data_IF_311770956405
#
_entry.id   IF_311770956405
#
_cell.length_a   1.000
_cell.length_b   1.000
_cell.length_c   1.000
_cell.angle_alpha   90.00
_cell.angle_beta   90.00
_cell.angle_gamma   90.00
#
_symmetry.space_group_name_H-M   'P 1'
#
loop_
_entity.id
_entity.type
_entity.pdbx_description
1 polymer ?
#
# COMPACT_ATOMS: atom_id res chain seq x y z
N UNK A 1 -38.63 -5.24 7.78
CA UNK A 1 -37.61 -4.12 7.03
C UNK A 1 -36.31 -4.71 6.62
N UNK A 2 -36.01 -5.08 5.74
CA UNK A 2 -34.51 -5.78 5.07
C UNK A 2 -33.77 -4.65 5.01
N UNK A 3 -32.84 -4.62 5.64
CA UNK A 3 -31.22 -3.81 4.79
C UNK A 3 -30.27 -4.74 4.16
N UNK A 4 -30.59 -4.66 2.68
CA UNK A 4 -30.21 -5.22 2.13
C UNK A 4 -28.31 -4.59 1.98
N UNK A 5 -27.29 -5.78 2.49
CA UNK A 5 -26.10 -5.48 2.45
C UNK A 5 -25.57 -5.47 0.98
N UNK A 6 -25.50 -4.39 0.51
CA UNK A 6 -24.54 -4.15 -0.98
C UNK A 6 -23.06 -4.81 -1.30
N UNK A 7 -22.98 -5.88 -0.36
CA UNK A 7 -21.79 -6.34 -0.52
C UNK A 7 -21.42 -7.01 -2.16
N UNK A 8 -21.30 -6.28 -2.60
CA UNK A 8 -20.35 -6.74 -4.02
C UNK A 8 -19.51 -7.98 -4.01
N UNK A 9 -20.10 -9.48 -3.97
CA UNK A 9 -19.55 -10.85 -3.91
C UNK A 9 -17.88 -10.46 -3.90
N UNK A 10 -17.12 -11.16 -3.14
CA UNK A 10 -15.96 -11.22 -3.05
C UNK A 10 -15.78 -11.61 -4.39
N UNK A 11 -15.37 -11.02 -5.46
CA UNK A 11 -14.70 -11.58 -6.38
C UNK A 11 -14.05 -12.82 -6.49
N UNK A 12 -14.73 -14.09 -6.95
CA UNK A 12 -13.91 -15.55 -6.86
C UNK A 12 -12.75 -15.74 -6.62
N UNK A 13 -11.88 -15.69 -5.60
CA UNK A 13 -10.09 -15.99 -5.62
C UNK A 13 -10.14 -16.67 -6.69
N UNK A 14 -9.81 -16.39 -7.50
CA UNK A 14 -8.95 -17.20 -9.03
C UNK A 14 -7.95 -18.01 -7.91
N UNK A 15 -8.27 -19.44 -7.96
CA UNK A 15 -7.30 -20.01 -7.24
C UNK A 15 -5.83 -20.39 -7.67
N UNK A 16 -5.40 -19.77 -6.98
CA UNK A 16 -3.47 -19.25 -6.62
C UNK A 16 -2.81 -20.59 -7.25
N UNK A 17 -3.04 -20.83 -8.55
CA UNK A 17 -1.68 -21.83 -8.86
C UNK A 17 -0.50 -21.66 -8.25
N UNK A 18 -0.21 -22.65 -8.11
CA UNK A 18 0.93 -22.57 -7.38
C UNK A 18 2.08 -22.92 -8.75
N UNK A 19 3.27 -21.76 -8.26
CA UNK A 19 4.51 -22.21 -8.90
C UNK A 19 5.44 -23.11 -8.94
N UNK A 20 5.90 -24.26 -9.53
CA UNK A 20 6.74 -25.27 -8.83
C UNK A 20 7.85 -25.08 -9.86
N UNK A 21 9.14 -26.00 -9.81
CA UNK A 21 10.31 -25.44 -9.67
C UNK A 21 10.92 -27.24 -9.70
N UNK A 22 11.14 -28.19 -10.76
CA UNK A 22 11.62 -29.53 -10.58
C UNK A 22 12.81 -29.58 -11.37
N UNK A 23 13.65 -30.35 -11.06
CA UNK A 23 14.76 -30.90 -11.61
C UNK A 23 15.10 -32.43 -10.63
N UNK A 24 14.44 -33.58 -11.28
CA UNK A 24 15.39 -34.64 -10.72
C UNK A 24 14.63 -34.99 -9.25
N UNK A 25 15.80 -34.87 -8.35
CA UNK A 25 14.98 -35.18 -6.88
C UNK A 25 14.19 -33.79 -6.58
N UNK A 26 14.84 -32.53 -6.96
CA UNK A 26 15.17 -30.99 -6.27
C UNK A 26 13.35 -31.22 -6.33
N UNK A 27 12.25 -30.46 -5.58
CA UNK A 27 11.22 -29.61 -5.91
C UNK A 27 11.17 -27.90 -5.10
N UNK A 28 10.87 -26.90 -5.70
CA UNK A 28 10.09 -26.10 -5.00
C UNK A 28 8.81 -25.59 -5.76
N UNK A 29 8.24 -25.42 -4.31
CA UNK A 29 6.73 -24.86 -5.13
C UNK A 29 6.71 -23.53 -3.79
N UNK A 30 6.20 -22.62 -4.55
CA UNK A 30 5.65 -21.47 -4.27
C UNK A 30 4.46 -21.05 -4.32
N UNK A 31 3.83 -20.84 -3.60
CA UNK A 31 2.03 -20.58 -2.93
C UNK A 31 1.47 -19.93 -4.52
N UNK A 32 2.25 -19.00 -5.10
CA UNK A 32 1.89 -18.77 -6.53
C UNK A 32 3.06 -17.77 -7.31
N UNK A 33 2.71 -17.25 -8.45
CA UNK A 33 4.01 -16.62 -8.96
C UNK A 33 4.24 -15.44 -8.45
N UNK A 34 3.57 -14.64 -8.16
CA UNK A 34 3.63 -13.36 -7.39
C UNK A 34 4.66 -13.17 -6.27
N UNK A 35 4.89 -14.70 -5.51
CA UNK A 35 5.25 -14.69 -4.59
C UNK A 35 7.20 -14.23 -4.85
N UNK A 36 7.32 -14.25 -6.36
CA UNK A 36 8.54 -14.34 -6.56
C UNK A 36 9.24 -12.80 -6.51
N UNK A 37 8.03 -11.86 -6.56
CA UNK A 37 8.94 -10.40 -5.93
C UNK A 37 8.83 -10.11 -4.87
N UNK A 38 8.94 -11.44 -3.73
CA UNK A 38 9.18 -11.49 -2.46
C UNK A 38 10.81 -12.02 -2.21
N UNK A 39 10.86 -12.59 -3.07
CA UNK A 39 12.58 -13.53 -3.08
C UNK A 39 13.84 -12.20 -3.62
N UNK A 40 14.66 -12.56 -2.99
CA UNK A 40 16.20 -11.99 -3.50
C UNK A 40 15.59 -12.23 -5.13
N UNK A 41 16.51 -11.28 -5.63
CA UNK A 41 16.82 -11.29 -7.15
C UNK A 41 18.04 -12.58 -7.55
N UNK A 42 18.82 -13.13 -6.66
CA UNK A 42 20.05 -14.23 -6.63
C UNK A 42 18.59 -15.54 -6.81
N UNK A 43 17.97 -15.18 -5.86
CA UNK A 43 17.03 -16.74 -5.55
C UNK A 43 16.54 -16.94 -6.74
N UNK A 44 15.99 -15.92 -7.19
CA UNK A 44 14.88 -16.42 -8.39
C UNK A 44 15.64 -16.59 -9.57
N UNK A 45 17.02 -16.07 -9.95
CA UNK A 45 18.05 -16.45 -11.00
C UNK A 45 18.77 -17.64 -10.78
N UNK A 46 18.41 -18.19 -9.31
CA UNK A 46 18.94 -19.90 -9.19
C UNK A 46 17.34 -20.47 -9.83
N UNK A 47 16.77 -20.55 -8.97
CA UNK A 47 15.23 -20.87 -9.50
C UNK A 47 15.08 -20.95 -11.42
N UNK A 48 15.21 -19.93 -12.05
CA UNK A 48 14.95 -19.88 -13.28
C UNK A 48 16.61 -20.86 -14.41
N UNK A 49 17.22 -20.83 -12.97
CA UNK A 49 18.72 -21.68 -14.11
C UNK A 49 17.93 -23.08 -13.81
N UNK A 50 17.74 -23.73 -12.62
CA UNK A 50 17.01 -24.93 -12.79
C UNK A 50 16.00 -25.29 -13.44
N UNK A 51 14.93 -24.51 -13.96
CA UNK A 51 13.73 -24.63 -14.42
C UNK A 51 14.02 -24.81 -15.48
N UNK A 52 14.70 -23.70 -16.15
CA UNK A 52 15.21 -24.14 -17.70
C UNK A 52 15.86 -25.10 -17.69
N UNK A 53 16.87 -25.78 -16.88
CA UNK A 53 17.98 -26.85 -17.44
C UNK A 53 17.46 -27.75 -16.93
N UNK A 54 16.10 -28.19 -16.88
CA UNK A 54 15.19 -29.28 -17.02
C UNK A 54 13.94 -28.77 -17.85
N UNK A 55 14.14 -28.11 -18.82
CA UNK A 55 12.74 -27.17 -19.63
C UNK A 55 11.67 -27.86 -19.80
N UNK A 56 12.05 -29.24 -19.68
CA UNK A 56 10.43 -30.21 -20.47
C UNK A 56 9.81 -30.96 -19.12
N UNK A 57 10.64 -31.07 -17.59
CA UNK A 57 10.00 -31.03 -16.84
C UNK A 57 9.18 -29.57 -16.13
N UNK A 58 9.21 -28.58 -16.44
CA UNK A 58 8.96 -27.39 -16.26
C UNK A 58 8.02 -26.63 -17.09
N UNK A 59 7.47 -27.06 -18.55
CA UNK A 59 6.66 -26.60 -19.30
C UNK A 59 5.89 -25.70 -18.65
N UNK A 60 5.18 -26.19 -17.99
CA UNK A 60 3.66 -25.59 -17.36
C UNK A 60 4.37 -23.96 -16.62
N UNK A 61 5.94 -24.08 -15.74
CA UNK A 61 5.98 -23.09 -15.03
C UNK A 61 7.05 -22.57 -15.88
N UNK A 62 7.35 -22.60 -16.75
CA UNK A 62 8.20 -21.44 -18.26
C UNK A 62 7.14 -20.93 -18.87
N UNK A 63 5.53 -21.87 -19.22
CA UNK A 63 4.70 -20.95 -19.57
C UNK A 63 3.94 -19.98 -18.33
N UNK A 64 3.99 -19.97 -17.38
CA UNK A 64 3.49 -19.41 -16.31
C UNK A 64 4.31 -17.93 -16.28
N UNK A 65 5.76 -18.25 -16.03
CA UNK A 65 6.51 -17.55 -16.31
C UNK A 65 6.24 -16.24 -17.68
N UNK A 66 6.56 -17.07 -18.69
CA UNK A 66 5.92 -16.09 -19.78
C UNK A 66 5.12 -15.28 -19.96
N UNK A 67 3.74 -15.80 -19.55
CA UNK A 67 2.13 -15.27 -19.43
C UNK A 67 2.60 -14.09 -17.91
N UNK A 68 3.19 -14.14 -17.32
CA UNK A 68 3.13 -13.58 -15.71
C UNK A 68 4.01 -12.15 -16.07
N UNK A 69 4.96 -12.13 -16.66
CA UNK A 69 5.84 -10.89 -17.03
C UNK A 69 6.20 -10.06 -17.44
N UNK A 70 4.85 -9.73 -18.73
CA UNK A 70 4.39 -9.05 -18.97
C UNK A 70 3.41 -8.23 -18.31
N UNK A 71 2.50 -8.74 -17.73
CA UNK A 71 1.80 -8.75 -17.22
C UNK A 71 1.95 -7.70 -15.81
N UNK A 72 2.94 -8.44 -15.20
CA UNK A 72 3.81 -7.77 -14.28
C UNK A 72 4.52 -7.01 -14.20
N UNK A 73 4.71 -6.37 -15.82
CA UNK A 73 5.51 -5.07 -16.00
C UNK A 73 4.20 -3.78 -15.69
N UNK A 74 3.25 -4.49 -16.65
CA UNK A 74 2.02 -3.64 -16.91
C UNK A 74 1.43 -3.04 -15.49
N UNK A 75 1.04 -4.01 -14.62
CA UNK A 75 1.05 -3.51 -13.18
C UNK A 75 1.71 -2.99 -12.49
N UNK A 76 2.97 -3.03 -12.63
CA UNK A 76 4.12 -2.14 -11.80
C UNK A 76 3.87 -0.99 -12.41
N UNK A 77 3.43 -0.86 -13.77
CA UNK A 77 3.67 0.73 -14.26
C UNK A 77 2.44 1.55 -14.01
N UNK A 78 1.63 0.43 -13.98
CA UNK A 78 -0.15 1.34 -13.46
C UNK A 78 0.00 1.93 -11.99
N UNK A 79 0.39 0.42 -11.31
CA UNK A 79 0.99 1.35 -9.85
C UNK A 79 1.89 2.26 -9.71
N UNK A 80 2.79 2.83 -10.48
CA UNK A 80 3.48 3.61 -10.41
C UNK A 80 2.11 5.10 -10.67
N UNK A 81 1.30 4.78 -11.81
CA UNK A 81 0.41 6.42 -11.66
C UNK A 81 -0.38 6.37 -10.63
N UNK A 82 -1.25 5.07 -10.51
CA UNK A 82 -2.02 5.39 -9.18
C UNK A 82 -1.03 5.93 -7.98
N UNK A 83 -0.34 5.50 -7.75
CA UNK A 83 1.12 6.15 -6.63
C UNK A 83 1.23 7.66 -6.90
N UNK A 84 1.90 8.05 -7.87
CA UNK A 84 1.36 9.28 -8.13
C UNK A 84 0.67 10.69 -8.02
N UNK A 85 -0.54 9.80 -9.05
CA UNK A 85 -1.90 10.44 -8.83
C UNK A 85 -2.34 10.37 -6.73
N UNK A 86 -1.79 9.35 -6.57
CA UNK A 86 -2.52 9.73 -4.60
C UNK A 86 -1.63 10.51 -4.18
N UNK A 87 -0.17 10.80 -4.44
CA UNK A 87 1.07 11.73 -3.85
C UNK A 87 0.16 13.19 -4.31
N UNK A 88 0.02 13.23 -5.57
CA UNK A 88 -0.39 14.64 -6.05
C UNK A 88 -1.62 14.95 -4.86
N UNK A 89 -2.92 14.52 -4.59
CA UNK A 89 -3.97 13.94 -3.76
C UNK A 89 -3.95 14.85 -2.64
N UNK A 90 -2.89 13.85 -2.16
CA UNK A 90 -2.54 14.31 -0.47
C UNK A 90 -1.65 15.54 -0.40
N UNK A 91 -0.85 16.07 -1.54
CA UNK A 91 -0.04 17.44 -1.19
C UNK A 91 -1.14 18.19 -1.59
N UNK A 92 -2.19 18.23 -2.31
CA UNK A 92 -3.42 19.04 -2.55
C UNK A 92 -3.65 19.05 -1.06
N UNK A 93 -4.53 18.19 -0.37
CA UNK A 93 -5.19 17.76 0.35
C UNK A 93 -4.41 18.53 2.17
N UNK A 94 -2.97 18.55 1.90
CA UNK A 94 -2.18 18.63 2.89
C UNK A 94 -2.02 20.73 2.97
N UNK A 95 -1.87 20.94 1.45
CA UNK A 95 -1.69 22.01 1.35
C UNK A 95 -3.18 23.06 1.46
N UNK A 96 -4.40 22.17 1.44
CA UNK A 96 -5.02 23.07 1.83
C UNK A 96 -5.50 22.70 3.51
N UNK A 97 -5.51 21.68 4.12
CA UNK A 97 -5.30 21.89 5.74
C UNK A 97 -4.32 22.85 6.31
N UNK A 98 -3.27 23.00 5.80
CA UNK A 98 -2.08 23.95 6.05
C UNK A 98 -3.31 25.44 6.21
N UNK A 99 -3.57 25.80 4.65
CA UNK A 99 -4.40 26.91 4.32
C UNK A 99 -5.50 27.36 5.21
N UNK A 100 -6.38 26.35 5.64
CA UNK A 100 -7.29 26.29 6.40
C UNK A 100 -7.00 26.76 7.81
N UNK A 101 -5.90 26.28 8.47
CA UNK A 101 -5.16 26.15 10.03
C UNK A 101 -5.02 27.47 9.95
N UNK A 102 -3.85 28.11 8.99
CA UNK A 102 -3.26 29.44 8.88
C UNK A 102 -3.93 30.54 8.85
N UNK A 103 -5.12 30.22 8.40
CA UNK A 103 -6.49 31.18 7.78
C UNK A 103 -6.96 31.85 9.65
N UNK A 104 -6.91 30.53 10.52
CA UNK A 104 -7.84 31.11 11.66
C UNK A 104 -6.52 31.91 12.58
N UNK A 105 -5.46 31.75 12.61
CA UNK A 105 -4.18 32.51 12.69
C UNK A 105 -3.46 30.89 13.64
N UNK A 106 -1.88 31.68 13.52
CA UNK A 106 -0.78 30.52 14.32
C UNK A 106 -1.46 30.71 15.83
N UNK A 107 -1.60 29.25 16.31
CA UNK A 107 -1.71 28.38 17.41
C UNK A 107 -3.43 29.11 18.20
N UNK A 108 -3.95 29.33 17.43
CA UNK A 108 -5.55 29.28 17.40
C UNK A 108 -5.94 28.24 18.26
N UNK A 109 -6.11 27.06 17.68
CA UNK A 109 -6.18 25.56 17.80
C UNK A 109 -5.25 24.85 19.20
N UNK A 110 -4.46 25.25 19.19
CA UNK A 110 -3.23 25.31 20.15
C UNK A 110 -4.48 25.92 21.60
N UNK A 111 -4.90 27.05 21.43
CA UNK A 111 -5.23 28.21 22.59
C UNK A 111 -6.59 27.19 22.94
N UNK A 112 -6.98 26.98 21.90
CA UNK A 112 -8.46 26.70 22.11
C UNK A 112 -8.64 24.93 22.18
N UNK A 113 -7.63 24.57 22.13
CA UNK A 113 -7.76 22.93 23.12
C UNK A 113 -7.18 23.18 24.37
N UNK A 114 -6.76 24.31 24.67
CA UNK A 114 -6.07 24.65 26.03
C UNK A 114 -7.12 24.87 27.04
N UNK A 115 -7.75 26.11 26.28
CA UNK A 115 -8.96 26.58 26.71
C UNK A 115 -10.45 25.53 27.29
N UNK A 116 -10.24 25.20 26.29
CA UNK A 116 -11.69 24.05 26.34
C UNK A 116 -10.99 22.70 27.76
N UNK A 117 -9.19 22.31 27.53
CA UNK A 117 -9.16 21.58 28.78
C UNK A 117 -9.08 22.06 29.90
N UNK A 118 -9.11 23.31 30.03
CA UNK A 118 -9.56 24.28 31.23
C UNK A 118 -10.83 24.12 31.67
N UNK A 119 -11.90 24.38 30.40
CA UNK A 119 -13.15 24.41 31.38
C UNK A 119 -13.70 23.39 31.70
N UNK A 120 -13.41 22.22 30.45
CA UNK A 120 -13.72 20.85 30.92
C UNK A 120 -13.38 20.52 32.50
N UNK A 121 -12.11 20.77 33.31
CA UNK A 121 -11.38 20.49 34.29
C UNK A 121 -12.46 21.25 35.33
N UNK A 122 -12.88 22.72 34.92
CA UNK A 122 -13.48 23.10 35.98
C UNK A 122 -15.22 23.12 35.44
N UNK A 123 -15.98 22.72 34.65
CA UNK A 123 -17.40 22.14 34.85
C UNK A 123 -17.22 20.71 35.90
N UNK A 124 -16.26 19.45 35.33
CA UNK A 124 -16.29 18.61 36.63
C UNK A 124 -16.47 18.68 37.67
N UNK A 125 -14.90 19.44 38.58
CA UNK A 125 -14.78 20.05 39.77
C UNK A 125 -16.24 20.60 40.12
N UNK A 126 -16.91 21.45 39.25
CA UNK A 126 -17.98 22.40 39.83
C UNK A 126 -19.20 21.60 39.96
N UNK A 127 -19.29 20.22 39.26
CA UNK A 127 -20.44 19.14 39.42
C UNK A 127 -21.41 19.45 38.10
N UNK A 128 -21.13 20.43 37.51
CA UNK A 128 -22.05 21.00 36.10
C UNK A 128 -22.69 19.36 35.95
N UNK A 129 -24.16 20.03 35.15
CA UNK A 129 -24.42 18.98 34.34
C UNK A 129 -24.09 18.30 33.33
N UNK A 130 -24.21 17.13 32.99
CA UNK A 130 -23.86 15.86 32.07
C UNK A 130 -23.77 16.50 30.48
N UNK A 131 -24.94 17.66 30.35
CA UNK A 131 -24.59 17.58 28.99
C UNK A 131 -23.92 19.09 28.70
N UNK A 132 -23.69 19.47 29.37
CA UNK A 132 -22.53 20.58 29.71
C UNK A 132 -20.84 20.16 29.60
N UNK A 133 -20.83 18.89 30.29
CA UNK A 133 -19.45 18.40 30.17
C UNK A 133 -19.54 17.69 29.02
N UNK A 134 -20.12 16.91 28.05
CA UNK A 134 -20.42 16.09 27.01
C UNK A 134 -20.15 17.32 25.32
N UNK A 135 -21.07 18.30 26.11
CA UNK A 135 -20.87 19.31 24.54
C UNK A 135 -19.42 20.10 24.67
N UNK A 136 -18.75 20.80 25.84
CA UNK A 136 -17.51 20.82 26.14
C UNK A 136 -16.79 19.90 25.46
N UNK A 137 -16.45 18.67 25.81
CA UNK A 137 -16.11 16.80 24.97
C UNK A 137 -16.09 17.03 23.64
N UNK A 138 -17.31 17.15 22.93
CA UNK A 138 -16.92 17.28 21.86
C UNK A 138 -16.36 18.44 21.12
N UNK A 139 -16.55 19.76 21.72
CA UNK A 139 -15.81 20.76 20.93
C UNK A 139 -14.39 20.40 21.37
N UNK A 140 -13.68 19.36 22.45
CA UNK A 140 -12.72 19.89 22.47
C UNK A 140 -12.05 18.66 21.40
N UNK A 141 -12.82 17.47 21.36
CA UNK A 141 -12.34 16.49 19.96
C UNK A 141 -11.94 17.27 18.99
N UNK A 142 -13.11 17.81 18.55
CA UNK A 142 -13.60 18.88 17.42
C UNK A 142 -11.86 19.94 17.01
N UNK A 143 -11.52 20.43 18.16
CA UNK A 143 -10.72 21.06 18.39
C UNK A 143 -9.34 20.38 17.99
N UNK A 144 -9.00 19.93 18.81
CA UNK A 144 -7.73 18.37 18.33
C UNK A 144 -7.99 17.87 17.13
N UNK A 145 -8.94 17.68 16.54
CA UNK A 145 -8.83 16.91 14.92
C UNK A 145 -8.35 18.56 13.76
N UNK A 146 -8.66 19.48 14.58
CA UNK A 146 -8.21 20.54 13.34
C UNK A 146 -7.14 21.15 13.65
N UNK A 147 -6.53 20.85 15.04
CA UNK A 147 -4.66 21.08 15.11
C UNK A 147 -4.23 20.34 14.94
N UNK A 148 -4.60 19.09 14.74
CA UNK A 148 -3.56 17.86 14.39
C UNK A 148 -3.83 17.42 13.00
N UNK A 149 -4.92 18.06 12.29
CA UNK A 149 -5.21 17.61 10.78
C UNK A 149 -3.76 18.28 10.03
N UNK A 150 -3.10 19.45 9.92
CA UNK A 150 -1.99 19.45 8.77
C UNK A 150 -1.10 18.60 9.10
N UNK A 151 -0.54 18.47 10.48
CA UNK A 151 0.22 17.03 10.81
C UNK A 151 0.14 15.34 10.47
N UNK A 152 -0.99 15.25 10.24
CA UNK A 152 -1.70 14.50 9.49
C UNK A 152 -2.04 14.23 8.60
N UNK A 153 -2.00 15.38 7.47
CA UNK A 153 -1.80 15.51 6.08
C UNK A 153 -0.16 15.65 5.23
N UNK A 154 0.65 16.26 6.88
CA UNK A 154 2.13 15.94 6.21
C UNK A 154 2.32 14.29 6.59
N UNK A 155 2.00 13.83 6.97
CA UNK A 155 2.05 12.15 7.70
C UNK A 155 1.53 11.24 5.98
N UNK A 156 0.22 11.30 6.02
CA UNK A 156 -0.69 11.19 4.63
C UNK A 156 0.32 11.60 3.58
N UNK A 157 0.90 12.30 3.01
CA UNK A 157 2.06 12.78 2.05
C UNK A 157 3.44 12.09 1.96
N UNK A 158 3.63 11.38 3.78
CA UNK A 158 5.35 10.58 3.86
C UNK A 158 4.38 9.39 3.41
N UNK A 159 3.41 8.78 3.69
CA UNK A 159 2.84 7.30 3.32
C UNK A 159 3.32 7.25 1.94
N UNK A 160 2.28 8.21 0.98
CA UNK A 160 2.03 8.17 -0.45
C UNK A 160 3.24 8.05 -0.91
N UNK A 161 4.33 8.92 -0.76
CA UNK A 161 5.73 9.17 -0.92
C UNK A 161 6.76 8.29 -1.03
N UNK A 162 6.53 7.23 0.28
CA UNK A 162 6.88 6.46 0.19
C UNK A 162 6.40 4.77 -0.57
N UNK A 163 4.88 5.07 -0.85
CA UNK A 163 4.14 4.16 -1.50
C UNK A 163 4.69 3.98 -2.70
N UNK A 164 5.02 5.47 -3.33
CA UNK A 164 5.42 5.84 -4.87
C UNK A 164 7.03 5.15 -4.72
N UNK A 165 8.03 5.21 -3.71
CA UNK A 165 9.07 4.63 -3.39
C UNK A 165 8.79 3.07 -4.20
N UNK A 166 8.61 2.54 -3.23
CA UNK A 166 8.01 1.05 -3.52
C UNK A 166 7.84 0.41 -4.65
N UNK A 167 6.72 1.42 -5.36
CA UNK A 167 6.19 1.04 -6.63
C UNK A 167 7.31 0.66 -7.54
N UNK A 168 8.01 2.11 -8.10
CA UNK A 168 9.13 2.58 -8.45
C UNK A 168 10.35 1.24 -8.16
N UNK A 169 10.81 0.55 -7.29
CA UNK A 169 11.65 -0.51 -6.80
C UNK A 169 10.67 -1.66 -7.28
N UNK A 170 9.66 -1.73 -7.25
CA UNK A 170 8.70 -3.15 -7.76
C UNK A 170 9.09 -3.13 -9.24
N UNK A 171 8.68 -2.06 -9.53
CA UNK A 171 8.73 -2.36 -11.29
C UNK A 171 10.42 -2.37 -11.81
N UNK A 172 11.45 -1.91 -10.94
CA UNK A 172 12.75 -2.00 -11.43
C UNK A 172 13.16 -3.75 -10.89
N UNK A 173 13.06 -4.31 -10.29
CA UNK A 173 12.77 -5.38 -10.08
C UNK A 173 12.21 -6.57 -11.40
N UNK A 174 11.08 -6.17 -11.42
CA UNK A 174 9.81 -6.82 -12.65
C UNK A 174 11.09 -6.69 -14.02
N UNK A 175 11.62 -5.65 -14.17
CA UNK A 175 12.67 -5.27 -15.45
C UNK A 175 13.77 -5.96 -15.21
N UNK A 176 14.62 -5.71 -14.09
CA UNK A 176 15.35 -7.17 -13.98
C UNK A 176 15.13 -8.58 -14.24
N UNK A 177 13.96 -8.72 -13.16
CA UNK A 177 13.42 -10.37 -13.43
C UNK A 177 12.94 -10.92 -15.34
N UNK A 178 12.40 -10.03 -15.83
CA UNK A 178 12.46 -9.94 -17.22
C UNK A 178 13.70 -10.15 -17.44
N UNK A 179 14.84 -9.08 -17.60
CA UNK A 179 15.90 -9.65 -18.72
C UNK A 179 16.73 -11.00 -17.89
N UNK A 180 16.44 -11.20 -16.95
CA UNK A 180 17.79 -12.11 -16.45
C UNK A 180 16.84 -13.35 -17.19
N UNK A 181 15.25 -13.46 -17.25
CA UNK A 181 14.57 -14.50 -17.62
C UNK A 181 14.32 -14.63 -19.33
N UNK A 182 14.74 -13.94 -19.97
CA UNK A 182 15.03 -13.51 -21.60
C UNK A 182 16.52 -13.78 -21.89
N UNK A 183 17.66 -13.90 -20.96
CA UNK A 183 18.79 -13.87 -21.14
C UNK A 183 19.04 -15.87 -21.12
N UNK A 184 18.19 -16.20 -20.59
CA UNK A 184 18.21 -17.69 -20.24
C UNK A 184 17.75 -18.31 -20.82
N UNK A 185 16.70 -17.71 -21.28
CA UNK A 185 15.30 -18.49 -22.16
C UNK A 185 16.18 -18.68 -23.64
N UNK A 186 17.14 -17.84 -23.94
CA UNK A 186 18.11 -17.39 -25.37
C UNK A 186 18.59 -18.38 -24.98
N UNK A 187 19.71 -18.58 -24.21
CA UNK A 187 20.57 -19.29 -23.95
C UNK A 187 20.00 -21.12 -23.83
N UNK A 188 19.19 -21.02 -23.64
CA UNK A 188 18.17 -22.59 -23.43
C UNK A 188 17.73 -22.82 -24.60
N UNK A 189 17.54 -21.68 -25.56
CA UNK A 189 16.64 -22.12 -26.96
C UNK A 189 15.65 -22.83 -26.83
N UNK A 190 14.69 -21.66 -26.08
CA UNK A 190 13.28 -21.91 -25.26
C UNK A 190 12.92 -20.53 -25.84
#
# INVERSE_FOLDING_TARGET
MNITYLHGEPTPRKELEPFDVVQGSFHAQLYDINSLLDLPLANVRKLWKIMLSAAWENEKSIEQVRGWLPRAAENAAEDIRLAENALKDAKTAAAARHSENAAMGDGYWQKTVTDLKRMLKNAKAKRASASVIDNITRNLDSAIQHRDAPRLADRAVKDAQRRLTNCKARREKVQKLQAIFDDMAAKAKI
#
